data_IF_127751743035
#
_entry.id   IF_127751743035
#
_cell.length_a   1.000
_cell.length_b   1.000
_cell.length_c   1.000
_cell.angle_alpha   90.00
_cell.angle_beta   90.00
_cell.angle_gamma   90.00
#
_symmetry.space_group_name_H-M   'P 1'
#
loop_
_entity.id
_entity.type
_entity.pdbx_description
1 polymer ?
2 polymer ?
3 non-polymer ?
4 non-polymer ?
5 water ?
#
loop_
_entity_poly.entity_id
_entity_poly.type
_entity_poly.pdbx_seq_one_letter_code
_entity_poly.pdbx_strand_id
1 'polyribonucleotide' '(GTP)GAGCGUUACGUCCGAAAGUCGCAUUGCACUCCGCGACACGGCUCUUUAAAAACAAAAGGA' ?
#
# COMPACT_ATOMS: atom_id res chain seq x y z
N UNK C 1 -9.05 -59.08 11.05
CA UNK C 1 -10.14 -58.23 11.54
C UNK C 1 -11.39 -58.45 10.70
N UNK C 2 -12.54 -58.40 11.35
CA UNK C 2 -13.82 -58.57 10.67
C UNK C 2 -14.43 -57.19 10.45
N UNK C 3 -14.63 -56.75 9.22
CA UNK C 3 -15.23 -55.43 8.98
C UNK C 3 -16.59 -55.27 9.63
N UNK C 4 -16.91 -54.03 9.99
CA UNK C 4 -18.21 -53.69 10.53
C UNK C 4 -19.28 -53.79 9.43
N UNK C 5 -20.28 -54.68 9.63
CA UNK C 5 -21.33 -54.90 8.63
C UNK C 5 -22.73 -54.43 9.09
N UNK C 6 -22.88 -53.86 10.29
CA UNK C 6 -24.08 -53.11 10.66
C UNK C 6 -24.31 -51.94 9.73
N UNK C 7 -25.40 -51.90 8.97
CA UNK C 7 -25.74 -50.65 8.27
C UNK C 7 -25.75 -49.49 9.25
N UNK C 8 -25.24 -48.35 8.80
CA UNK C 8 -25.13 -47.14 9.62
C UNK C 8 -25.12 -45.93 8.70
N UNK C 9 -25.56 -44.78 9.24
CA UNK C 9 -25.59 -43.57 8.41
C UNK C 9 -24.19 -43.18 7.93
N UNK C 10 -23.15 -43.59 8.66
CA UNK C 10 -21.79 -43.19 8.38
C UNK C 10 -20.98 -44.38 7.90
N UNK C 11 -20.17 -44.16 6.86
CA UNK C 11 -19.25 -45.17 6.36
C UNK C 11 -17.84 -44.82 6.83
N UNK C 12 -17.08 -45.85 7.21
CA UNK C 12 -15.72 -45.72 7.68
C UNK C 12 -14.79 -46.24 6.59
N UNK C 13 -13.94 -45.35 6.08
CA UNK C 13 -13.04 -45.64 4.97
C UNK C 13 -11.63 -45.67 5.51
N UNK C 14 -10.81 -46.59 4.99
CA UNK C 14 -9.40 -46.56 5.33
C UNK C 14 -8.61 -47.15 4.17
N UNK C 15 -7.32 -47.39 4.40
CA UNK C 15 -6.34 -47.61 3.34
C UNK C 15 -6.25 -46.41 2.40
N UNK C 16 -6.35 -45.20 2.97
CA UNK C 16 -6.24 -43.98 2.18
C UNK C 16 -4.78 -43.52 2.13
N UNK C 17 -4.33 -43.08 0.96
CA UNK C 17 -3.00 -42.48 0.84
C UNK C 17 -2.89 -41.30 1.79
N UNK C 18 -2.09 -41.44 2.84
CA UNK C 18 -2.03 -40.43 3.88
C UNK C 18 -1.04 -39.30 3.56
N UNK C 19 -0.46 -39.28 2.34
CA UNK C 19 0.25 -38.10 1.86
C UNK C 19 -0.70 -36.97 1.49
N UNK C 20 -1.96 -37.25 1.20
CA UNK C 20 -2.85 -36.17 0.79
C UNK C 20 -3.22 -35.29 1.98
N UNK C 21 -3.36 -33.99 1.71
CA UNK C 21 -3.67 -33.06 2.76
C UNK C 21 -5.17 -33.06 3.06
N UNK C 22 -5.52 -32.62 4.27
CA UNK C 22 -6.88 -32.74 4.76
C UNK C 22 -7.89 -32.18 3.77
N UNK C 23 -7.71 -30.92 3.36
CA UNK C 23 -8.74 -30.29 2.55
C UNK C 23 -8.82 -30.90 1.16
N UNK C 24 -7.70 -31.39 0.63
CA UNK C 24 -7.78 -32.02 -0.68
C UNK C 24 -8.60 -33.32 -0.55
N UNK C 25 -8.28 -34.09 0.49
CA UNK C 25 -8.89 -35.38 0.77
C UNK C 25 -10.40 -35.27 0.94
N UNK C 26 -10.82 -34.48 1.94
CA UNK C 26 -12.25 -34.22 2.11
C UNK C 26 -12.89 -33.83 0.79
N UNK C 27 -12.28 -32.87 0.12
CA UNK C 27 -12.87 -32.36 -1.12
C UNK C 27 -12.97 -33.47 -2.17
N UNK C 28 -11.94 -34.30 -2.29
CA UNK C 28 -12.01 -35.38 -3.29
C UNK C 28 -12.97 -36.50 -2.84
N UNK C 29 -13.11 -36.72 -1.53
CA UNK C 29 -14.10 -37.67 -1.08
C UNK C 29 -15.50 -37.17 -1.38
N UNK C 30 -15.75 -35.87 -1.15
CA UNK C 30 -17.06 -35.32 -1.44
C UNK C 30 -17.40 -35.45 -2.91
N UNK C 31 -16.39 -35.35 -3.78
CA UNK C 31 -16.66 -35.45 -5.21
C UNK C 31 -17.09 -36.85 -5.59
N UNK C 32 -16.44 -37.88 -5.03
CA UNK C 32 -16.72 -39.23 -5.47
C UNK C 32 -17.87 -39.88 -4.72
N UNK C 33 -18.41 -39.23 -3.69
CA UNK C 33 -19.50 -39.80 -2.92
C UNK C 33 -20.79 -39.01 -2.99
N UNK C 34 -20.73 -37.78 -3.53
CA UNK C 34 -21.92 -36.94 -3.54
C UNK C 34 -23.08 -37.55 -4.31
N UNK C 35 -22.81 -38.43 -5.28
CA UNK C 35 -23.89 -38.94 -6.14
C UNK C 35 -24.73 -40.00 -5.46
N UNK C 36 -24.37 -40.43 -4.25
CA UNK C 36 -25.09 -41.47 -3.53
C UNK C 36 -26.14 -40.92 -2.59
N UNK C 37 -26.02 -39.67 -2.17
CA UNK C 37 -26.99 -39.07 -1.29
C UNK C 37 -26.45 -37.76 -0.74
N UNK C 38 -27.32 -37.05 -0.03
CA UNK C 38 -26.86 -35.89 0.71
C UNK C 38 -25.84 -36.31 1.75
N UNK C 39 -24.66 -35.67 1.71
CA UNK C 39 -23.61 -35.89 2.71
C UNK C 39 -23.73 -34.81 3.77
N UNK C 40 -23.81 -35.23 5.04
CA UNK C 40 -23.96 -34.29 6.14
C UNK C 40 -22.62 -33.69 6.58
N UNK C 41 -21.55 -34.48 6.53
CA UNK C 41 -20.21 -34.04 6.93
C UNK C 41 -19.21 -35.11 6.52
N UNK C 42 -17.97 -34.70 6.35
CA UNK C 42 -16.84 -35.59 6.09
C UNK C 42 -15.76 -35.27 7.10
N UNK C 43 -15.28 -36.27 7.82
CA UNK C 43 -14.37 -36.11 8.95
C UNK C 43 -13.05 -36.75 8.58
N UNK C 44 -11.98 -35.96 8.64
CA UNK C 44 -10.63 -36.41 8.30
C UNK C 44 -9.68 -35.80 9.32
N UNK C 45 -8.84 -36.63 9.94
CA UNK C 45 -7.75 -36.16 10.77
C UNK C 45 -6.45 -36.86 10.36
N UNK C 46 -5.34 -36.13 10.47
CA UNK C 46 -4.04 -36.67 10.09
C UNK C 46 -3.19 -37.02 11.30
N UNK C 47 -3.82 -37.12 12.49
CA UNK C 47 -3.10 -37.55 13.68
C UNK C 47 -2.50 -38.95 13.51
N UNK C 48 -1.76 -39.39 14.51
CA UNK C 48 -1.16 -40.72 14.45
C UNK C 48 -2.25 -41.79 14.37
N UNK C 49 -3.25 -41.70 15.24
CA UNK C 49 -4.29 -42.70 15.32
C UNK C 49 -5.27 -42.63 14.14
N UNK C 50 -5.46 -41.44 13.55
CA UNK C 50 -6.54 -41.26 12.59
C UNK C 50 -6.12 -41.06 11.14
N UNK C 51 -4.83 -41.02 10.83
CA UNK C 51 -4.46 -40.86 9.42
C UNK C 51 -4.83 -42.12 8.63
N UNK C 52 -4.90 -41.96 7.30
CA UNK C 52 -5.31 -43.04 6.43
C UNK C 52 -6.80 -43.37 6.45
N UNK C 53 -7.59 -42.66 7.25
CA UNK C 53 -8.98 -42.98 7.51
C UNK C 53 -9.86 -41.75 7.31
N UNK C 54 -11.12 -41.98 6.92
CA UNK C 54 -12.10 -40.91 6.82
C UNK C 54 -13.47 -41.44 7.21
N UNK C 55 -14.29 -40.54 7.76
CA UNK C 55 -15.71 -40.79 8.02
C UNK C 55 -16.54 -39.94 7.06
N UNK C 56 -17.48 -40.58 6.36
CA UNK C 56 -18.42 -39.87 5.49
C UNK C 56 -19.83 -40.14 6.00
N UNK C 57 -20.52 -39.08 6.41
CA UNK C 57 -21.82 -39.17 7.07
C UNK C 57 -22.93 -38.86 6.06
N UNK C 58 -23.75 -39.86 5.74
CA UNK C 58 -24.89 -39.69 4.84
C UNK C 58 -26.17 -39.39 5.62
N UNK C 59 -27.09 -38.67 4.98
CA UNK C 59 -28.35 -38.37 5.65
C UNK C 59 -29.20 -39.63 5.80
N UNK C 60 -29.10 -40.55 4.86
CA UNK C 60 -29.92 -41.75 4.82
C UNK C 60 -29.01 -42.98 4.79
N UNK C 61 -29.38 -43.98 5.58
CA UNK C 61 -28.60 -45.20 5.61
C UNK C 61 -28.53 -45.82 4.21
N UNK C 62 -29.60 -45.72 3.43
CA UNK C 62 -29.57 -46.35 2.10
C UNK C 62 -28.44 -45.76 1.26
N UNK C 63 -28.22 -44.45 1.36
CA UNK C 63 -27.12 -43.81 0.64
C UNK C 63 -25.79 -44.46 1.02
N UNK C 64 -25.55 -44.64 2.32
CA UNK C 64 -24.31 -45.24 2.79
C UNK C 64 -24.13 -46.65 2.23
N UNK C 65 -25.18 -47.46 2.32
CA UNK C 65 -25.08 -48.82 1.79
C UNK C 65 -24.70 -48.80 0.32
N UNK C 66 -25.42 -48.01 -0.49
CA UNK C 66 -25.11 -47.99 -1.92
C UNK C 66 -23.70 -47.44 -2.14
N UNK C 67 -23.29 -46.45 -1.32
CA UNK C 67 -21.95 -45.90 -1.43
C UNK C 67 -20.90 -46.97 -1.15
N UNK C 68 -21.07 -47.69 -0.05
CA UNK C 68 -20.14 -48.75 0.35
C UNK C 68 -20.04 -49.83 -0.73
N UNK C 69 -21.18 -50.27 -1.25
CA UNK C 69 -21.12 -51.38 -2.18
C UNK C 69 -20.56 -50.94 -3.53
N UNK C 70 -20.85 -49.71 -3.96
CA UNK C 70 -20.37 -49.27 -5.27
C UNK C 70 -18.89 -48.90 -5.24
N UNK C 71 -18.41 -48.33 -4.16
CA UNK C 71 -17.07 -47.75 -4.18
C UNK C 71 -16.04 -48.66 -3.56
N UNK C 72 -16.43 -49.85 -3.16
CA UNK C 72 -15.53 -50.75 -2.48
C UNK C 72 -14.32 -51.05 -3.37
N UNK C 73 -13.12 -50.87 -2.83
CA UNK C 73 -11.92 -51.15 -3.60
C UNK C 73 -11.63 -50.16 -4.71
N UNK C 74 -12.27 -49.01 -4.69
CA UNK C 74 -12.05 -48.02 -5.74
C UNK C 74 -10.63 -47.46 -5.66
N UNK C 75 -9.91 -47.36 -6.79
CA UNK C 75 -8.56 -46.77 -6.76
C UNK C 75 -8.66 -45.29 -6.46
N UNK C 76 -7.99 -44.87 -5.38
CA UNK C 76 -8.10 -43.52 -4.85
C UNK C 76 -6.71 -43.08 -4.41
N UNK C 77 -6.09 -42.20 -5.20
CA UNK C 77 -4.71 -41.79 -4.95
C UNK C 77 -3.79 -43.00 -4.91
N UNK C 78 -3.96 -43.87 -5.91
CA UNK C 78 -3.18 -45.08 -6.13
C UNK C 78 -3.39 -46.14 -5.05
N UNK C 79 -4.38 -45.99 -4.17
CA UNK C 79 -4.70 -47.04 -3.19
C UNK C 79 -6.17 -47.44 -3.31
N UNK C 80 -6.49 -48.73 -3.22
CA UNK C 80 -7.88 -49.14 -3.23
C UNK C 80 -8.52 -48.81 -1.88
N UNK C 81 -9.59 -48.02 -1.92
CA UNK C 81 -10.39 -47.75 -0.73
C UNK C 81 -10.90 -49.04 -0.12
N UNK C 82 -10.79 -49.12 1.21
CA UNK C 82 -11.46 -50.13 2.01
C UNK C 82 -12.57 -49.44 2.79
N UNK C 83 -13.81 -49.87 2.60
CA UNK C 83 -14.97 -49.19 3.16
C UNK C 83 -15.75 -50.16 4.03
N UNK C 84 -16.06 -49.71 5.24
CA UNK C 84 -16.83 -50.39 6.28
C UNK C 84 -17.98 -49.48 6.70
N UNK C 85 -18.83 -49.99 7.58
CA UNK C 85 -19.73 -49.10 8.32
C UNK C 85 -19.04 -48.65 9.59
N UNK C 86 -19.41 -47.47 10.08
CA UNK C 86 -18.89 -47.00 11.35
C UNK C 86 -19.52 -47.82 12.47
N UNK C 87 -18.71 -48.20 13.45
CA UNK C 87 -19.21 -49.05 14.53
C UNK C 87 -20.19 -48.32 15.44
N UNK C 88 -20.22 -46.99 15.40
CA UNK C 88 -21.14 -46.23 16.25
C UNK C 88 -21.73 -45.11 15.42
N UNK C 89 -22.87 -44.61 15.86
CA UNK C 89 -23.44 -43.43 15.23
C UNK C 89 -22.50 -42.23 15.39
N UNK C 90 -22.40 -41.42 14.33
CA UNK C 90 -21.81 -40.09 14.44
C UNK C 90 -22.74 -39.18 15.25
N UNK C 91 -22.15 -38.14 15.85
CA UNK C 91 -22.90 -37.35 16.83
C UNK C 91 -24.04 -36.58 16.18
N UNK C 92 -23.79 -35.97 15.03
CA UNK C 92 -24.88 -35.30 14.33
C UNK C 92 -26.02 -36.26 14.05
N UNK C 93 -25.74 -37.57 13.97
CA UNK C 93 -26.77 -38.57 13.72
C UNK C 93 -27.41 -39.05 15.02
N UNK C 94 -26.61 -39.20 16.08
CA UNK C 94 -27.17 -39.56 17.38
C UNK C 94 -28.06 -38.46 17.94
N UNK C 95 -27.72 -37.20 17.66
CA UNK C 95 -28.50 -36.04 18.10
C UNK C 95 -29.93 -36.16 17.59
N UNK C 96 -30.14 -35.76 16.32
CA UNK C 96 -31.34 -36.09 15.54
C UNK C 96 -32.62 -36.32 16.33
N UNK D 6 35.21 17.25 -40.71
CA UNK D 6 34.60 16.15 -41.45
C UNK D 6 33.08 16.24 -41.61
N UNK D 7 32.53 17.44 -41.89
CA UNK D 7 31.07 17.57 -41.91
C UNK D 7 30.44 16.73 -43.02
N UNK D 8 29.13 16.57 -42.91
CA UNK D 8 28.39 15.62 -43.73
C UNK D 8 26.91 15.87 -43.50
N UNK D 9 26.11 15.59 -44.54
CA UNK D 9 24.67 15.82 -44.39
C UNK D 9 24.08 14.98 -43.27
N UNK D 10 24.80 13.94 -42.84
CA UNK D 10 24.22 12.88 -42.03
C UNK D 10 25.03 12.76 -40.74
N UNK D 11 24.34 12.82 -39.60
CA UNK D 11 24.98 12.68 -38.31
C UNK D 11 24.78 11.26 -37.80
N UNK D 12 25.81 10.74 -37.13
CA UNK D 12 25.81 9.41 -36.53
C UNK D 12 25.61 9.57 -35.04
N UNK D 13 24.51 9.05 -34.52
CA UNK D 13 24.17 9.12 -33.11
C UNK D 13 24.34 7.72 -32.55
N UNK D 14 25.06 7.59 -31.44
CA UNK D 14 25.02 6.35 -30.69
C UNK D 14 24.88 6.68 -29.21
N UNK D 15 25.18 5.72 -28.34
CA UNK D 15 24.77 5.74 -26.95
C UNK D 15 23.26 5.97 -26.80
N UNK D 16 22.49 5.43 -27.71
CA UNK D 16 21.03 5.51 -27.61
C UNK D 16 20.49 4.35 -26.78
N UNK D 17 19.35 4.58 -26.12
CA UNK D 17 18.68 3.55 -25.34
C UNK D 17 18.23 2.41 -26.24
N UNK D 18 18.83 1.23 -26.08
CA UNK D 18 18.55 0.12 -27.00
C UNK D 18 17.18 -0.52 -26.78
N UNK D 19 16.45 -0.13 -25.74
CA UNK D 19 15.17 -0.79 -25.48
C UNK D 19 14.01 -0.19 -26.27
N UNK D 20 14.24 0.92 -26.96
CA UNK D 20 13.17 1.66 -27.61
C UNK D 20 12.84 0.98 -28.95
N UNK D 21 11.55 0.77 -29.21
CA UNK D 21 11.10 0.18 -30.47
C UNK D 21 11.51 1.06 -31.64
N UNK D 22 11.69 0.42 -32.80
CA UNK D 22 12.23 1.11 -33.97
C UNK D 22 11.44 2.38 -34.30
N UNK D 23 10.12 2.27 -34.55
CA UNK D 23 9.49 3.46 -35.13
C UNK D 23 9.28 4.54 -34.08
N UNK D 24 9.02 4.16 -32.82
CA UNK D 24 8.98 5.18 -31.76
C UNK D 24 10.27 5.97 -31.73
N UNK D 25 11.41 5.27 -31.79
CA UNK D 25 12.71 5.94 -31.78
C UNK D 25 12.86 6.91 -32.93
N UNK D 26 12.47 6.46 -34.13
CA UNK D 26 12.49 7.34 -35.30
C UNK D 26 11.63 8.57 -35.08
N UNK D 27 10.37 8.38 -34.66
CA UNK D 27 9.52 9.53 -34.38
C UNK D 27 10.18 10.47 -33.37
N UNK D 28 10.57 9.93 -32.21
CA UNK D 28 11.12 10.77 -31.14
C UNK D 28 12.36 11.52 -31.60
N UNK D 29 13.22 10.89 -32.39
CA UNK D 29 14.36 11.61 -32.94
C UNK D 29 13.90 12.72 -33.88
N UNK D 30 12.92 12.42 -34.73
CA UNK D 30 12.43 13.42 -35.70
C UNK D 30 11.92 14.66 -35.00
N UNK D 31 11.07 14.47 -33.98
CA UNK D 31 10.56 15.59 -33.22
C UNK D 31 11.69 16.43 -32.63
N UNK D 32 12.78 15.78 -32.22
CA UNK D 32 13.79 16.48 -31.42
C UNK D 32 14.88 17.07 -32.30
N UNK D 33 14.93 16.68 -33.59
CA UNK D 33 15.93 17.16 -34.54
C UNK D 33 15.34 17.95 -35.71
N UNK D 34 14.01 17.99 -35.86
CA UNK D 34 13.43 18.70 -37.00
C UNK D 34 13.68 20.20 -36.93
N UNK D 35 13.81 20.76 -35.71
CA UNK D 35 14.02 22.19 -35.57
C UNK D 35 15.15 22.67 -36.46
N UNK D 36 16.15 21.81 -36.64
CA UNK D 36 17.40 22.18 -37.26
C UNK D 36 17.31 22.26 -38.76
N UNK D 37 16.25 21.73 -39.35
CA UNK D 37 16.10 21.72 -40.78
C UNK D 37 15.31 20.52 -41.23
N UNK D 38 15.13 20.44 -42.53
CA UNK D 38 14.41 19.31 -43.13
C UNK D 38 15.22 18.03 -42.97
N UNK D 39 14.62 17.03 -42.36
CA UNK D 39 15.22 15.71 -42.27
C UNK D 39 14.80 14.89 -43.48
N UNK D 40 15.79 14.41 -44.24
CA UNK D 40 15.49 13.55 -45.37
C UNK D 40 15.07 12.15 -44.90
N UNK D 41 15.73 11.60 -43.90
CA UNK D 41 15.42 10.25 -43.41
C UNK D 41 16.15 9.99 -42.11
N UNK D 42 15.61 9.06 -41.32
CA UNK D 42 16.25 8.54 -40.10
C UNK D 42 16.35 7.03 -40.23
N UNK D 43 17.57 6.51 -40.18
CA UNK D 43 17.82 5.08 -40.36
C UNK D 43 18.13 4.48 -39.00
N UNK D 44 17.34 3.47 -38.61
CA UNK D 44 17.48 2.80 -37.32
C UNK D 44 17.37 1.29 -37.54
N UNK D 45 18.29 0.53 -36.94
CA UNK D 45 18.27 -0.93 -36.99
C UNK D 45 18.60 -1.51 -35.62
N UNK D 46 17.91 -2.60 -35.26
CA UNK D 46 18.06 -3.23 -33.95
C UNK D 46 18.87 -4.52 -33.99
N UNK D 47 19.61 -4.75 -35.08
CA UNK D 47 20.56 -5.84 -35.12
C UNK D 47 21.67 -5.65 -34.08
N UNK D 48 22.38 -6.75 -33.81
CA UNK D 48 23.50 -6.70 -32.88
C UNK D 48 24.48 -5.61 -33.27
N UNK D 49 24.80 -5.54 -34.55
CA UNK D 49 25.81 -4.61 -35.01
C UNK D 49 25.35 -3.15 -34.95
N UNK D 50 24.05 -2.88 -35.02
CA UNK D 50 23.57 -1.52 -35.23
C UNK D 50 22.59 -1.01 -34.18
N UNK D 51 22.25 -1.80 -33.16
CA UNK D 51 21.40 -1.25 -32.10
C UNK D 51 22.14 -0.14 -31.37
N UNK D 52 21.36 0.76 -30.77
CA UNK D 52 21.90 1.90 -30.04
C UNK D 52 22.31 3.06 -30.92
N UNK D 53 22.13 2.94 -32.23
CA UNK D 53 22.70 3.86 -33.22
C UNK D 53 21.62 4.32 -34.19
N UNK D 54 21.83 5.50 -34.76
CA UNK D 54 20.87 6.08 -35.68
C UNK D 54 21.59 7.03 -36.61
N UNK D 55 21.22 7.02 -37.88
CA UNK D 55 21.74 7.96 -38.87
C UNK D 55 20.61 8.92 -39.23
N UNK D 56 20.78 10.20 -38.92
CA UNK D 56 19.84 11.24 -39.29
C UNK D 56 20.38 11.95 -40.52
N UNK D 57 19.59 11.96 -41.59
CA UNK D 57 20.01 12.50 -42.89
C UNK D 57 19.32 13.84 -43.08
N UNK D 58 20.10 14.92 -43.00
CA UNK D 58 19.61 16.27 -43.20
C UNK D 58 19.73 16.66 -44.66
N UNK D 59 18.79 17.49 -45.12
CA UNK D 59 18.85 18.04 -46.47
C UNK D 59 20.13 18.85 -46.68
N UNK D 60 20.53 19.61 -45.67
CA UNK D 60 21.64 20.55 -45.76
C UNK D 60 22.67 20.21 -44.71
N UNK D 61 23.95 20.24 -45.10
CA UNK D 61 25.02 20.10 -44.10
C UNK D 61 24.84 21.15 -43.02
N UNK D 62 24.42 22.35 -43.42
CA UNK D 62 24.09 23.42 -42.48
C UNK D 62 23.28 22.93 -41.30
N UNK D 63 22.18 22.21 -41.59
CA UNK D 63 21.33 21.71 -40.52
C UNK D 63 22.04 20.67 -39.67
N UNK D 64 22.83 19.80 -40.32
CA UNK D 64 23.51 18.73 -39.61
C UNK D 64 24.52 19.26 -38.59
N UNK D 65 25.40 20.17 -39.03
CA UNK D 65 26.39 20.75 -38.13
C UNK D 65 25.72 21.42 -36.94
N UNK D 66 24.68 22.23 -37.17
CA UNK D 66 23.97 22.86 -36.06
C UNK D 66 23.35 21.82 -35.14
N UNK D 67 22.83 20.72 -35.70
CA UNK D 67 22.24 19.66 -34.88
C UNK D 67 23.31 18.99 -34.03
N UNK D 68 24.48 18.74 -34.60
CA UNK D 68 25.53 18.01 -33.89
C UNK D 68 25.93 18.72 -32.59
N UNK D 69 26.31 19.99 -32.65
CA UNK D 69 26.81 20.57 -31.41
C UNK D 69 25.69 21.02 -30.48
N UNK D 70 24.50 21.31 -31.01
CA UNK D 70 23.41 21.80 -30.16
C UNK D 70 22.81 20.67 -29.34
N UNK D 71 22.87 19.44 -29.84
CA UNK D 71 22.25 18.29 -29.20
C UNK D 71 23.28 17.31 -28.66
N UNK D 72 24.57 17.58 -28.86
CA UNK D 72 25.63 16.77 -28.26
C UNK D 72 25.36 16.58 -26.78
N UNK D 73 25.26 15.32 -26.37
CA UNK D 73 25.00 14.97 -24.98
C UNK D 73 23.59 15.23 -24.50
N UNK D 74 22.66 15.59 -25.39
CA UNK D 74 21.28 15.85 -24.98
C UNK D 74 20.69 14.62 -24.30
N UNK D 75 20.02 14.77 -23.16
CA UNK D 75 19.42 13.60 -22.49
C UNK D 75 18.26 13.06 -23.30
N UNK D 76 18.27 11.74 -23.54
CA UNK D 76 17.29 11.13 -24.45
C UNK D 76 16.99 9.72 -23.95
N UNK D 77 15.77 9.49 -23.51
CA UNK D 77 15.39 8.21 -22.92
C UNK D 77 16.42 7.79 -21.87
N UNK D 78 16.84 8.76 -21.05
CA UNK D 78 17.68 8.53 -19.87
C UNK D 78 19.12 8.20 -20.21
N UNK D 79 19.59 8.62 -21.39
CA UNK D 79 20.97 8.42 -21.80
C UNK D 79 21.35 9.66 -22.61
N UNK D 80 22.52 10.24 -22.34
CA UNK D 80 23.01 11.35 -23.18
C UNK D 80 23.43 10.82 -24.54
N UNK D 81 22.99 11.49 -25.60
CA UNK D 81 23.27 10.98 -26.93
C UNK D 81 24.61 11.51 -27.42
N UNK D 82 25.41 10.63 -28.01
CA UNK D 82 26.70 10.97 -28.58
C UNK D 82 26.53 11.17 -30.08
N UNK D 83 26.94 12.34 -30.60
CA UNK D 83 26.71 12.71 -32.00
C UNK D 83 28.02 13.01 -32.68
N UNK D 84 28.25 12.34 -33.81
CA UNK D 84 29.34 12.65 -34.73
C UNK D 84 28.76 12.75 -36.13
N UNK D 85 29.56 13.32 -37.05
CA UNK D 85 29.24 13.19 -38.47
C UNK D 85 29.49 11.77 -38.94
N UNK D 86 28.69 11.33 -39.92
CA UNK D 86 28.95 10.04 -40.54
C UNK D 86 30.27 10.10 -41.26
N UNK D 87 30.88 8.94 -41.40
CA UNK D 87 32.22 8.84 -41.93
C UNK D 87 32.24 8.77 -43.45
N UNK D 88 31.13 8.33 -44.03
CA UNK D 88 30.87 8.27 -45.46
C UNK D 88 29.65 9.13 -45.72
N UNK D 89 29.26 9.20 -46.99
CA UNK D 89 27.99 9.78 -47.36
C UNK D 89 26.93 8.70 -47.37
N UNK D 90 25.71 9.07 -46.98
CA UNK D 90 24.59 8.14 -47.05
C UNK D 90 24.22 7.92 -48.51
N UNK D 91 23.45 6.85 -48.77
CA UNK D 91 23.08 6.51 -50.14
C UNK D 91 22.37 7.68 -50.82
N UNK D 92 21.29 8.15 -50.20
CA UNK D 92 20.44 9.19 -50.77
C UNK D 92 21.27 10.44 -51.12
N UNK D 93 22.27 10.76 -50.30
CA UNK D 93 23.08 11.95 -50.53
C UNK D 93 24.07 11.75 -51.69
N UNK D 94 24.35 10.49 -52.06
CA UNK D 94 25.35 10.22 -53.09
C UNK D 94 24.75 9.73 -54.41
N UNK D 95 23.44 9.50 -54.49
CA UNK D 95 22.82 8.94 -55.68
C UNK D 95 22.78 9.93 -56.85
N UNK E 1 0.84 42.25 12.91
CA UNK E 1 -0.20 42.12 13.93
C UNK E 1 -1.14 40.96 13.62
N UNK E 2 -1.46 40.75 12.33
CA UNK E 2 -2.23 39.57 11.95
C UNK E 2 -1.32 38.36 11.98
N UNK E 3 -1.60 37.37 12.83
CA UNK E 3 -0.66 36.25 13.03
C UNK E 3 -0.76 35.21 11.93
N UNK E 4 0.39 34.67 11.54
CA UNK E 4 0.40 33.48 10.68
C UNK E 4 -0.34 32.33 11.34
N UNK E 5 -1.17 31.64 10.57
CA UNK E 5 -1.77 30.40 11.06
C UNK E 5 -0.68 29.39 11.41
N UNK E 6 -0.86 28.71 12.55
CA UNK E 6 0.16 27.78 13.05
C UNK E 6 0.22 26.52 12.20
N UNK E 7 1.34 26.21 11.56
CA UNK E 7 1.43 24.99 10.77
C UNK E 7 1.14 23.75 11.62
N UNK E 8 0.76 22.67 10.92
CA UNK E 8 0.46 21.38 11.52
C UNK E 8 0.73 20.32 10.46
N UNK E 9 1.23 19.15 10.88
CA UNK E 9 1.48 18.12 9.88
C UNK E 9 0.19 17.44 9.39
N UNK E 10 -0.96 17.84 9.94
CA UNK E 10 -2.27 17.36 9.55
C UNK E 10 -3.05 18.52 8.93
N UNK E 11 -3.66 18.27 7.77
CA UNK E 11 -4.50 19.27 7.13
C UNK E 11 -5.96 18.91 7.31
N UNK E 12 -6.77 19.95 7.42
CA UNK E 12 -8.21 19.83 7.57
C UNK E 12 -8.85 20.25 6.26
N UNK E 13 -9.56 19.32 5.62
CA UNK E 13 -10.20 19.53 4.33
C UNK E 13 -11.70 19.51 4.53
N UNK E 14 -12.39 20.48 3.94
CA UNK E 14 -13.84 20.43 3.90
C UNK E 14 -14.30 20.97 2.55
N UNK E 15 -15.60 21.25 2.44
CA UNK E 15 -16.29 21.39 1.16
C UNK E 15 -16.12 20.15 0.29
N UNK E 16 -16.12 18.97 0.93
CA UNK E 16 -16.00 17.75 0.16
C UNK E 16 -17.37 17.24 -0.24
N UNK E 17 -17.41 16.56 -1.39
CA UNK E 17 -18.67 15.99 -1.88
C UNK E 17 -19.21 14.96 -0.90
N UNK E 18 -20.34 15.29 -0.27
CA UNK E 18 -20.95 14.38 0.70
C UNK E 18 -21.56 13.12 0.08
N UNK E 19 -21.68 13.03 -1.24
CA UNK E 19 -22.30 11.85 -1.83
C UNK E 19 -21.33 10.68 -1.96
N UNK E 20 -20.05 10.89 -1.71
CA UNK E 20 -19.05 9.84 -1.89
C UNK E 20 -19.00 8.96 -0.65
N UNK E 21 -18.97 7.64 -0.86
CA UNK E 21 -18.75 6.75 0.26
C UNK E 21 -17.36 6.99 0.85
N UNK E 22 -17.26 6.73 2.15
CA UNK E 22 -16.13 7.14 2.95
C UNK E 22 -14.85 6.43 2.53
N UNK E 23 -14.96 5.14 2.33
CA UNK E 23 -13.92 4.26 1.85
C UNK E 23 -13.29 4.74 0.55
N UNK E 24 -14.15 5.08 -0.41
CA UNK E 24 -13.68 5.61 -1.68
C UNK E 24 -13.07 6.99 -1.51
N UNK E 25 -13.72 7.85 -0.72
CA UNK E 25 -13.18 9.17 -0.43
C UNK E 25 -11.75 9.09 0.08
N UNK E 26 -11.50 8.18 1.00
CA UNK E 26 -10.16 8.03 1.57
C UNK E 26 -9.16 7.69 0.48
N UNK E 27 -9.50 6.72 -0.37
CA UNK E 27 -8.60 6.27 -1.42
C UNK E 27 -8.40 7.33 -2.48
N UNK E 28 -9.45 8.06 -2.83
CA UNK E 28 -9.29 9.13 -3.79
C UNK E 28 -8.45 10.26 -3.20
N UNK E 29 -8.63 10.57 -1.91
CA UNK E 29 -7.79 11.58 -1.27
C UNK E 29 -6.33 11.19 -1.32
N UNK E 30 -6.05 9.92 -1.02
CA UNK E 30 -4.68 9.44 -1.08
C UNK E 30 -4.08 9.64 -2.46
N UNK E 31 -4.89 9.42 -3.49
CA UNK E 31 -4.39 9.46 -4.85
C UNK E 31 -3.88 10.83 -5.23
N UNK E 32 -4.49 11.89 -4.68
CA UNK E 32 -4.07 13.23 -5.06
C UNK E 32 -3.12 13.86 -4.04
N UNK E 33 -2.96 13.29 -2.85
CA UNK E 33 -2.13 13.92 -1.84
C UNK E 33 -0.84 13.18 -1.54
N UNK E 34 -0.73 11.91 -1.92
CA UNK E 34 0.49 11.16 -1.65
C UNK E 34 1.71 11.82 -2.28
N UNK E 35 1.52 12.73 -3.25
CA UNK E 35 2.66 13.31 -3.96
C UNK E 35 3.45 14.28 -3.07
N UNK E 36 2.84 14.82 -2.03
CA UNK E 36 3.49 15.81 -1.19
C UNK E 36 4.33 15.18 -0.09
N UNK E 37 4.31 13.85 0.05
CA UNK E 37 5.10 13.20 1.08
C UNK E 37 4.33 12.11 1.80
N UNK E 38 5.00 11.45 2.73
CA UNK E 38 4.43 10.31 3.43
C UNK E 38 3.16 10.68 4.19
N UNK E 39 2.10 9.92 3.94
CA UNK E 39 0.84 10.04 4.67
C UNK E 39 0.80 8.95 5.73
N UNK E 40 0.47 9.32 6.96
CA UNK E 40 0.36 8.32 8.01
C UNK E 40 -1.05 7.80 8.14
N UNK E 41 -2.04 8.64 7.88
CA UNK E 41 -3.43 8.24 7.98
C UNK E 41 -4.25 9.31 7.28
N UNK E 42 -5.43 8.89 6.82
CA UNK E 42 -6.47 9.79 6.38
C UNK E 42 -7.69 9.48 7.25
N UNK E 43 -8.34 10.52 7.74
CA UNK E 43 -9.40 10.37 8.73
C UNK E 43 -10.69 10.85 8.09
N UNK E 44 -11.67 9.96 7.98
CA UNK E 44 -13.00 10.29 7.48
C UNK E 44 -14.01 9.55 8.34
N UNK E 45 -15.24 10.06 8.35
CA UNK E 45 -16.29 9.46 9.17
C UNK E 45 -17.65 9.64 8.53
N UNK E 46 -18.53 8.68 8.80
CA UNK E 46 -19.95 8.80 8.44
C UNK E 46 -20.73 9.60 9.47
N UNK E 47 -20.15 9.84 10.64
CA UNK E 47 -20.83 10.61 11.67
C UNK E 47 -21.18 12.00 11.13
N UNK E 48 -22.18 12.59 11.76
CA UNK E 48 -22.74 13.82 11.25
C UNK E 48 -21.78 15.00 11.44
N UNK E 49 -20.88 14.94 12.42
CA UNK E 49 -19.95 16.06 12.58
C UNK E 49 -18.83 16.04 11.55
N UNK E 50 -18.59 14.93 10.88
CA UNK E 50 -17.52 14.82 9.90
C UNK E 50 -18.04 14.87 8.46
N UNK E 51 -19.25 15.38 8.24
CA UNK E 51 -19.80 15.40 6.88
C UNK E 51 -18.99 16.30 5.97
N UNK E 52 -18.64 15.78 4.80
CA UNK E 52 -17.91 16.58 3.83
C UNK E 52 -16.57 17.07 4.31
N UNK E 53 -15.90 16.32 5.19
CA UNK E 53 -14.67 16.78 5.81
C UNK E 53 -13.68 15.62 5.91
N UNK E 54 -12.40 15.96 6.06
CA UNK E 54 -11.37 14.93 6.23
C UNK E 54 -10.12 15.54 6.81
N UNK E 55 -9.32 14.70 7.47
CA UNK E 55 -7.96 15.04 7.88
C UNK E 55 -6.99 14.13 7.16
N UNK E 56 -5.92 14.70 6.63
CA UNK E 56 -4.83 13.94 6.02
C UNK E 56 -3.61 14.17 6.90
N UNK E 57 -3.14 13.10 7.54
CA UNK E 57 -2.02 13.19 8.48
C UNK E 57 -0.74 12.85 7.74
N UNK E 58 0.08 13.86 7.52
CA UNK E 58 1.42 13.71 6.95
C UNK E 58 2.46 13.47 8.03
N UNK E 59 3.54 12.80 7.65
CA UNK E 59 4.67 12.67 8.56
C UNK E 59 5.34 14.00 8.82
N UNK E 60 5.71 14.73 7.76
CA UNK E 60 6.43 15.98 7.92
C UNK E 60 5.51 17.18 7.72
N UNK E 61 5.77 18.22 8.52
CA UNK E 61 4.98 19.46 8.42
C UNK E 61 5.17 20.11 7.05
N UNK E 62 6.37 20.02 6.48
CA UNK E 62 6.60 20.63 5.17
C UNK E 62 5.68 20.04 4.12
N UNK E 63 5.33 18.77 4.27
CA UNK E 63 4.38 18.14 3.35
C UNK E 63 3.00 18.81 3.44
N UNK E 64 2.47 18.93 4.67
CA UNK E 64 1.17 19.54 4.84
C UNK E 64 1.12 20.95 4.24
N UNK E 65 2.18 21.73 4.44
CA UNK E 65 2.22 23.10 3.92
C UNK E 65 2.19 23.12 2.39
N UNK E 66 3.05 22.33 1.75
CA UNK E 66 3.00 22.20 0.29
C UNK E 66 1.66 21.67 -0.19
N UNK E 67 1.07 20.72 0.54
CA UNK E 67 -0.21 20.15 0.12
C UNK E 67 -1.33 21.18 0.21
N UNK E 68 -1.43 21.85 1.37
CA UNK E 68 -2.41 22.93 1.55
C UNK E 68 -2.25 24.00 0.45
N UNK E 69 -1.02 24.50 0.26
CA UNK E 69 -0.86 25.62 -0.67
C UNK E 69 -1.15 25.21 -2.11
N UNK E 70 -0.68 24.01 -2.52
CA UNK E 70 -0.84 23.60 -3.91
C UNK E 70 -2.25 23.16 -4.24
N UNK E 71 -2.97 22.54 -3.30
CA UNK E 71 -4.26 21.94 -3.60
C UNK E 71 -5.44 22.78 -3.11
N UNK E 72 -5.17 23.98 -2.62
CA UNK E 72 -6.23 24.86 -2.17
C UNK E 72 -7.20 25.12 -3.32
N UNK E 73 -8.47 24.76 -3.12
CA UNK E 73 -9.47 24.96 -4.15
C UNK E 73 -9.43 23.99 -5.31
N UNK E 74 -8.69 22.91 -5.20
CA UNK E 74 -8.63 21.92 -6.27
C UNK E 74 -9.97 21.23 -6.47
N UNK E 75 -10.54 21.22 -7.68
CA UNK E 75 -11.87 20.61 -7.89
C UNK E 75 -11.80 19.10 -7.77
N UNK E 76 -12.58 18.58 -6.84
CA UNK E 76 -12.49 17.20 -6.38
C UNK E 76 -13.92 16.72 -6.28
N UNK E 77 -14.28 15.73 -7.10
CA UNK E 77 -15.68 15.35 -7.29
C UNK E 77 -16.55 16.57 -7.56
N UNK E 78 -16.10 17.44 -8.50
CA UNK E 78 -16.87 18.65 -8.85
C UNK E 78 -17.11 19.61 -7.70
N UNK E 79 -16.13 19.72 -6.78
CA UNK E 79 -16.28 20.63 -5.66
C UNK E 79 -14.87 21.09 -5.27
N UNK E 80 -14.61 22.40 -5.20
CA UNK E 80 -13.25 22.86 -4.85
C UNK E 80 -13.01 22.65 -3.36
N UNK E 81 -11.93 21.91 -3.05
CA UNK E 81 -11.57 21.63 -1.66
C UNK E 81 -11.18 22.91 -0.94
N UNK E 82 -11.68 23.08 0.28
CA UNK E 82 -11.15 24.10 1.19
C UNK E 82 -10.21 23.42 2.18
N UNK E 83 -8.98 23.92 2.24
CA UNK E 83 -7.90 23.29 3.00
C UNK E 83 -7.34 24.27 4.02
N UNK E 84 -7.10 23.78 5.24
CA UNK E 84 -6.47 24.53 6.32
C UNK E 84 -5.69 23.55 7.19
N UNK E 85 -4.67 24.07 7.91
CA UNK E 85 -3.98 23.27 8.91
C UNK E 85 -4.96 22.83 9.98
N UNK E 86 -4.79 21.61 10.47
CA UNK E 86 -5.51 21.20 11.67
C UNK E 86 -5.04 22.04 12.86
N UNK E 87 -5.94 22.27 13.81
CA UNK E 87 -5.61 23.08 14.98
C UNK E 87 -4.83 22.26 16.01
N UNK E 88 -5.44 21.19 16.51
CA UNK E 88 -4.79 20.41 17.55
C UNK E 88 -5.24 18.95 17.49
N UNK E 89 -4.46 18.11 18.18
CA UNK E 89 -4.76 16.68 18.22
C UNK E 89 -6.02 16.40 19.03
N UNK E 90 -6.23 17.15 20.11
CA UNK E 90 -7.49 17.09 20.82
C UNK E 90 -8.67 17.41 19.89
N UNK E 91 -8.54 18.48 19.10
CA UNK E 91 -9.62 18.89 18.22
C UNK E 91 -9.96 17.81 17.21
N UNK E 92 -8.93 17.12 16.70
CA UNK E 92 -9.15 16.02 15.76
C UNK E 92 -9.93 14.89 16.43
N UNK E 93 -9.57 14.58 17.67
CA UNK E 93 -10.24 13.53 18.44
C UNK E 93 -11.70 13.90 18.67
N UNK E 94 -11.97 15.13 19.09
CA UNK E 94 -13.34 15.54 19.34
C UNK E 94 -14.18 15.40 18.07
N UNK E 95 -13.63 15.83 16.94
CA UNK E 95 -14.32 15.72 15.66
C UNK E 95 -14.52 14.25 15.21
N UNK E 96 -13.70 13.31 15.71
CA UNK E 96 -13.77 11.93 15.25
C UNK E 96 -14.54 11.02 16.19
N UNK E 97 -14.95 11.51 17.37
CA UNK E 97 -15.58 10.69 18.42
C UNK E 97 -16.83 10.13 17.80
N UNK F 6 -5.54 14.65 -32.95
CA UNK F 6 -6.85 14.59 -33.59
C UNK F 6 -7.99 14.50 -32.57
N UNK F 7 -8.55 15.65 -32.16
CA UNK F 7 -9.45 15.68 -30.99
C UNK F 7 -10.71 14.85 -31.20
N UNK F 8 -11.15 14.17 -30.11
CA UNK F 8 -12.41 13.40 -30.10
C UNK F 8 -12.89 13.20 -28.65
N UNK F 9 -13.94 12.39 -28.48
CA UNK F 9 -14.65 12.24 -27.21
C UNK F 9 -13.82 11.64 -26.10
N UNK F 10 -12.71 10.99 -26.43
CA UNK F 10 -12.07 10.07 -25.50
C UNK F 10 -10.60 10.42 -25.37
N UNK F 11 -10.11 10.40 -24.13
CA UNK F 11 -8.71 10.64 -23.85
C UNK F 11 -8.07 9.32 -23.46
N UNK F 12 -6.86 9.11 -23.90
CA UNK F 12 -6.02 7.97 -23.53
C UNK F 12 -4.99 8.49 -22.54
N UNK F 13 -5.03 7.98 -21.30
CA UNK F 13 -4.09 8.36 -20.24
C UNK F 13 -3.13 7.21 -20.02
N UNK F 14 -1.85 7.52 -19.87
CA UNK F 14 -0.90 6.47 -19.48
C UNK F 14 0.06 7.05 -18.44
N UNK F 15 1.15 6.33 -18.18
CA UNK F 15 2.03 6.58 -17.03
C UNK F 15 1.25 6.59 -15.73
N UNK F 16 0.23 5.75 -15.66
CA UNK F 16 -0.50 5.55 -14.43
C UNK F 16 0.20 4.50 -13.56
N UNK F 17 0.05 4.65 -12.23
CA UNK F 17 0.66 3.75 -11.26
C UNK F 17 0.04 2.36 -11.36
N UNK F 18 0.84 1.39 -11.83
CA UNK F 18 0.34 0.06 -12.17
C UNK F 18 0.04 -0.81 -10.96
N UNK F 19 0.31 -0.32 -9.75
CA UNK F 19 0.06 -1.11 -8.55
C UNK F 19 -1.29 -0.80 -7.90
N UNK F 20 -2.16 -0.05 -8.59
CA UNK F 20 -3.46 0.30 -8.06
C UNK F 20 -4.54 -0.61 -8.63
N UNK F 21 -5.43 -1.08 -7.77
CA UNK F 21 -6.51 -1.97 -8.19
C UNK F 21 -7.49 -1.25 -9.12
N UNK F 22 -8.07 -2.04 -10.04
CA UNK F 22 -8.86 -1.47 -11.13
C UNK F 22 -10.02 -0.64 -10.59
N UNK F 23 -10.72 -1.17 -9.60
CA UNK F 23 -11.93 -0.51 -9.12
C UNK F 23 -11.59 0.81 -8.44
N UNK F 24 -10.52 0.82 -7.65
CA UNK F 24 -10.06 2.04 -7.03
C UNK F 24 -9.53 3.02 -8.07
N UNK F 25 -8.77 2.53 -9.05
CA UNK F 25 -8.21 3.42 -10.06
C UNK F 25 -9.32 4.14 -10.84
N UNK F 26 -10.43 3.43 -11.11
CA UNK F 26 -11.54 4.04 -11.83
C UNK F 26 -12.23 5.12 -11.00
N UNK F 27 -12.48 4.82 -9.73
CA UNK F 27 -13.12 5.81 -8.87
C UNK F 27 -12.22 7.01 -8.65
N UNK F 28 -10.92 6.79 -8.50
CA UNK F 28 -9.99 7.91 -8.32
C UNK F 28 -9.93 8.78 -9.58
N UNK F 29 -9.93 8.16 -10.76
CA UNK F 29 -9.95 8.94 -12.01
C UNK F 29 -11.23 9.76 -12.14
N UNK F 30 -12.39 9.14 -11.87
CA UNK F 30 -13.63 9.91 -11.92
C UNK F 30 -13.56 11.12 -10.97
N UNK F 31 -12.89 10.95 -9.83
CA UNK F 31 -12.84 12.00 -8.82
C UNK F 31 -12.22 13.28 -9.35
N UNK F 32 -11.19 13.16 -10.19
CA UNK F 32 -10.51 14.33 -10.69
C UNK F 32 -10.97 14.72 -12.10
N UNK F 33 -11.54 13.79 -12.86
CA UNK F 33 -11.91 14.15 -14.22
C UNK F 33 -13.38 14.52 -14.37
N UNK F 34 -14.20 14.34 -13.33
CA UNK F 34 -15.63 14.62 -13.50
C UNK F 34 -15.88 16.11 -13.72
N UNK F 35 -15.01 16.97 -13.20
CA UNK F 35 -15.24 18.41 -13.34
C UNK F 35 -15.32 18.84 -14.80
N UNK F 36 -14.72 18.08 -15.71
CA UNK F 36 -14.61 18.52 -17.09
C UNK F 36 -15.84 18.19 -17.94
N UNK F 37 -16.70 17.29 -17.49
CA UNK F 37 -17.86 16.89 -18.25
C UNK F 37 -18.39 15.57 -17.76
N UNK F 38 -19.59 15.25 -18.22
CA UNK F 38 -20.17 13.94 -17.93
C UNK F 38 -19.28 12.84 -18.48
N UNK F 39 -18.76 11.99 -17.59
CA UNK F 39 -17.96 10.85 -17.99
C UNK F 39 -18.89 9.69 -18.37
N UNK F 40 -18.86 9.30 -19.64
CA UNK F 40 -19.68 8.17 -20.08
C UNK F 40 -19.11 6.86 -19.59
N UNK F 41 -17.79 6.72 -19.57
CA UNK F 41 -17.20 5.50 -19.03
C UNK F 41 -15.73 5.74 -18.80
N UNK F 42 -15.16 4.97 -17.89
CA UNK F 42 -13.73 4.92 -17.69
C UNK F 42 -13.29 3.48 -17.92
N UNK F 43 -12.34 3.28 -18.83
CA UNK F 43 -11.89 1.94 -19.20
C UNK F 43 -10.50 1.70 -18.62
N UNK F 44 -10.42 0.72 -17.72
CA UNK F 44 -9.20 0.31 -17.06
C UNK F 44 -9.08 -1.21 -17.09
N UNK F 45 -7.86 -1.71 -17.27
CA UNK F 45 -7.60 -3.12 -17.11
C UNK F 45 -6.13 -3.33 -16.76
N UNK F 46 -5.86 -4.40 -16.02
CA UNK F 46 -4.50 -4.70 -15.56
C UNK F 46 -3.83 -5.73 -16.42
N UNK F 47 -4.45 -6.12 -17.53
CA UNK F 47 -3.84 -6.96 -18.55
C UNK F 47 -2.50 -6.40 -18.98
N UNK F 48 -1.70 -7.22 -19.67
CA UNK F 48 -0.44 -6.71 -20.21
C UNK F 48 -0.65 -5.58 -21.20
N UNK F 49 -1.82 -5.51 -21.82
CA UNK F 49 -2.07 -4.48 -22.83
C UNK F 49 -2.56 -3.17 -22.25
N UNK F 50 -3.21 -3.20 -21.08
CA UNK F 50 -3.81 -1.99 -20.53
C UNK F 50 -3.16 -1.51 -19.24
N UNK F 51 -2.17 -2.20 -18.71
CA UNK F 51 -1.70 -1.88 -17.38
C UNK F 51 -1.01 -0.51 -17.40
N UNK F 52 -1.34 0.32 -16.43
CA UNK F 52 -0.82 1.68 -16.40
C UNK F 52 -1.50 2.64 -17.35
N UNK F 53 -2.58 2.22 -18.01
CA UNK F 53 -3.28 3.06 -18.99
C UNK F 53 -4.77 3.11 -18.68
N UNK F 54 -5.44 4.10 -19.26
CA UNK F 54 -6.88 4.19 -19.06
C UNK F 54 -7.46 5.02 -20.19
N UNK F 55 -8.73 4.79 -20.46
CA UNK F 55 -9.48 5.63 -21.38
C UNK F 55 -10.61 6.28 -20.59
N UNK F 56 -10.81 7.57 -20.77
CA UNK F 56 -11.93 8.27 -20.17
C UNK F 56 -12.76 8.86 -21.30
N UNK F 57 -14.05 8.54 -21.30
CA UNK F 57 -14.95 8.89 -22.40
C UNK F 57 -15.92 9.96 -21.93
N UNK F 58 -15.88 11.10 -22.58
CA UNK F 58 -16.75 12.21 -22.21
C UNK F 58 -17.91 12.31 -23.18
N UNK F 59 -19.01 12.88 -22.68
CA UNK F 59 -20.15 13.16 -23.54
C UNK F 59 -19.78 14.10 -24.69
N UNK F 60 -18.98 15.13 -24.41
CA UNK F 60 -18.63 16.10 -25.44
C UNK F 60 -17.13 16.14 -25.67
N UNK F 61 -16.76 16.42 -26.93
CA UNK F 61 -15.36 16.57 -27.30
C UNK F 61 -14.72 17.74 -26.57
N UNK F 62 -15.49 18.82 -26.38
CA UNK F 62 -15.04 19.98 -25.64
C UNK F 62 -14.45 19.59 -24.28
N UNK F 63 -15.17 18.71 -23.57
CA UNK F 63 -14.70 18.22 -22.27
C UNK F 63 -13.38 17.48 -22.38
N UNK F 64 -13.27 16.59 -23.37
CA UNK F 64 -12.03 15.82 -23.52
C UNK F 64 -10.86 16.75 -23.75
N UNK F 65 -11.06 17.79 -24.56
CA UNK F 65 -9.96 18.70 -24.88
C UNK F 65 -9.48 19.44 -23.63
N UNK F 66 -10.42 20.00 -22.85
CA UNK F 66 -10.04 20.71 -21.63
C UNK F 66 -9.41 19.77 -20.62
N UNK F 67 -10.01 18.59 -20.43
CA UNK F 67 -9.38 17.57 -19.59
C UNK F 67 -7.94 17.33 -20.00
N UNK F 68 -7.71 17.13 -21.30
CA UNK F 68 -6.34 16.87 -21.76
C UNK F 68 -5.39 18.01 -21.37
N UNK F 69 -5.81 19.27 -21.52
CA UNK F 69 -4.77 20.28 -21.41
C UNK F 69 -4.55 20.63 -19.94
N UNK F 70 -5.64 20.60 -19.16
CA UNK F 70 -5.58 20.95 -17.76
C UNK F 70 -4.84 19.91 -16.94
N UNK F 71 -5.11 18.63 -17.20
CA UNK F 71 -4.59 17.57 -16.35
C UNK F 71 -3.30 16.97 -16.90
N UNK F 72 -2.83 17.46 -18.04
CA UNK F 72 -1.52 17.07 -18.52
C UNK F 72 -0.49 17.11 -17.40
N UNK F 73 0.27 16.02 -17.24
CA UNK F 73 1.28 15.96 -16.20
C UNK F 73 0.80 15.92 -14.77
N UNK F 74 -0.51 15.98 -14.53
CA UNK F 74 -1.03 16.05 -13.17
C UNK F 74 -0.50 14.88 -12.34
N UNK F 75 0.18 15.15 -11.23
CA UNK F 75 0.69 14.03 -10.41
C UNK F 75 -0.48 13.33 -9.73
N UNK F 76 -0.39 12.01 -9.72
CA UNK F 76 -1.54 11.15 -9.45
C UNK F 76 -0.95 9.83 -9.00
N UNK F 77 -1.25 9.42 -7.76
CA UNK F 77 -0.62 8.22 -7.22
C UNK F 77 0.89 8.29 -7.38
N UNK F 78 1.43 9.50 -7.22
CA UNK F 78 2.87 9.82 -7.23
C UNK F 78 3.49 9.85 -8.62
N UNK F 79 2.70 9.83 -9.69
CA UNK F 79 3.23 9.77 -11.05
C UNK F 79 2.55 10.85 -11.88
N UNK F 80 3.31 11.62 -12.67
CA UNK F 80 2.67 12.58 -13.56
C UNK F 80 2.08 11.82 -14.74
N UNK F 81 0.78 11.99 -14.94
CA UNK F 81 0.08 11.29 -16.01
C UNK F 81 0.25 11.97 -17.35
N UNK F 82 0.39 11.16 -18.40
CA UNK F 82 0.44 11.66 -19.77
C UNK F 82 -0.91 11.43 -20.44
N UNK F 83 -1.42 12.45 -21.12
CA UNK F 83 -2.76 12.39 -21.72
C UNK F 83 -2.66 12.71 -23.20
N UNK F 84 -3.30 11.89 -24.02
CA UNK F 84 -3.44 12.08 -25.46
C UNK F 84 -4.89 11.90 -25.85
N UNK F 85 -5.24 12.33 -27.05
CA UNK F 85 -6.54 11.96 -27.58
C UNK F 85 -6.53 10.48 -27.89
N UNK F 86 -7.66 9.82 -27.68
CA UNK F 86 -7.67 8.41 -28.01
C UNK F 86 -7.72 8.21 -29.52
N UNK F 87 -7.22 7.05 -29.96
CA UNK F 87 -7.35 6.59 -31.34
C UNK F 87 -8.79 6.19 -31.60
N UNK F 88 -9.00 5.27 -32.53
CA UNK F 88 -10.34 4.88 -32.92
C UNK F 88 -10.93 3.89 -31.92
N UNK F 89 -12.28 3.84 -31.92
CA UNK F 89 -13.00 2.84 -31.13
C UNK F 89 -12.48 1.44 -31.40
N UNK F 90 -12.14 1.15 -32.66
CA UNK F 90 -11.57 -0.13 -33.02
C UNK F 90 -10.30 -0.40 -32.23
N UNK F 91 -9.39 0.58 -32.19
CA UNK F 91 -8.16 0.43 -31.43
C UNK F 91 -8.45 0.23 -29.96
N UNK F 92 -9.50 0.89 -29.45
CA UNK F 92 -9.82 0.77 -28.02
C UNK F 92 -10.31 -0.64 -27.72
N UNK F 93 -11.29 -1.10 -28.51
CA UNK F 93 -11.84 -2.44 -28.32
C UNK F 93 -10.71 -3.47 -28.37
N UNK F 94 -9.77 -3.30 -29.30
CA UNK F 94 -8.63 -4.20 -29.41
C UNK F 94 -7.79 -4.22 -28.12
N UNK F 95 -7.33 -3.06 -27.65
CA UNK F 95 -6.47 -3.02 -26.45
C UNK F 95 -7.21 -3.46 -25.19
N UNK F 96 -8.53 -3.60 -25.22
CA UNK F 96 -9.33 -4.05 -24.08
C UNK F 96 -9.64 -5.54 -24.09
N UNK F 97 -9.18 -6.31 -25.07
CA UNK F 97 -9.54 -7.73 -25.10
C UNK F 97 -8.50 -8.59 -24.42
N UNK G 6 29.08 5.51 44.64
CA UNK G 6 27.66 5.63 44.32
C UNK G 6 26.76 5.96 45.54
N UNK G 7 27.09 5.44 46.75
CA UNK G 7 26.30 5.79 47.94
C UNK G 7 25.94 7.26 48.08
N UNK G 8 24.65 7.56 47.92
CA UNK G 8 24.09 8.90 48.04
C UNK G 8 22.95 8.86 49.05
N UNK G 9 22.64 10.01 49.64
CA UNK G 9 21.42 10.09 50.45
C UNK G 9 20.15 10.19 49.61
N UNK G 10 20.29 10.25 48.28
CA UNK G 10 19.18 10.36 47.34
C UNK G 10 19.18 9.13 46.44
N UNK G 11 17.99 8.51 46.29
CA UNK G 11 17.82 7.36 45.41
C UNK G 11 16.98 7.77 44.22
N UNK G 12 17.22 7.10 43.09
CA UNK G 12 16.52 7.34 41.85
C UNK G 12 15.66 6.13 41.53
N UNK G 13 14.35 6.34 41.43
CA UNK G 13 13.39 5.28 41.13
C UNK G 13 12.82 5.55 39.75
N UNK G 14 12.64 4.48 38.96
CA UNK G 14 11.97 4.57 37.67
C UNK G 14 11.07 3.33 37.51
N UNK G 15 10.59 3.10 36.29
CA UNK G 15 9.51 2.14 36.01
C UNK G 15 8.30 2.35 36.92
N UNK G 16 8.02 3.61 37.26
CA UNK G 16 6.78 3.97 37.92
C UNK G 16 5.69 4.21 36.89
N UNK G 17 4.46 3.89 37.28
CA UNK G 17 3.31 4.14 36.42
C UNK G 17 3.13 5.64 36.27
N UNK G 18 3.03 6.09 35.01
CA UNK G 18 3.05 7.49 34.63
C UNK G 18 1.68 8.14 34.68
N UNK G 19 0.64 7.38 34.94
CA UNK G 19 -0.70 7.95 35.03
C UNK G 19 -1.08 8.36 36.45
N UNK G 20 -0.28 8.00 37.47
CA UNK G 20 -0.53 8.55 38.79
C UNK G 20 -0.15 10.03 38.79
N UNK G 21 -1.00 10.85 39.35
CA UNK G 21 -0.73 12.27 39.48
C UNK G 21 0.34 12.51 40.56
N UNK G 22 1.06 13.64 40.42
CA UNK G 22 2.30 13.87 41.15
C UNK G 22 2.12 13.73 42.66
N UNK G 23 1.25 14.55 43.24
CA UNK G 23 1.07 14.53 44.67
C UNK G 23 0.79 13.11 45.17
N UNK G 24 -0.13 12.41 44.52
CA UNK G 24 -0.42 11.04 44.89
C UNK G 24 0.83 10.19 44.81
N UNK G 25 1.55 10.25 43.68
CA UNK G 25 2.75 9.46 43.55
C UNK G 25 3.75 9.80 44.64
N UNK G 26 3.80 11.07 45.02
CA UNK G 26 4.77 11.51 46.02
C UNK G 26 4.40 11.00 47.41
N UNK G 27 3.13 11.10 47.77
CA UNK G 27 2.71 10.66 49.10
C UNK G 27 2.75 9.13 49.21
N UNK G 28 2.32 8.44 48.17
CA UNK G 28 2.50 6.98 48.15
C UNK G 28 3.96 6.60 48.35
N UNK G 29 4.87 7.28 47.66
CA UNK G 29 6.29 7.02 47.86
C UNK G 29 6.70 7.28 49.30
N UNK G 30 6.19 8.37 49.90
CA UNK G 30 6.60 8.73 51.24
C UNK G 30 6.21 7.66 52.25
N UNK G 31 5.05 7.02 52.02
CA UNK G 31 4.55 6.01 52.95
C UNK G 31 5.46 4.77 52.96
N UNK G 32 5.84 4.29 51.78
CA UNK G 32 6.62 3.07 51.68
C UNK G 32 8.11 3.29 51.88
N UNK G 33 8.54 4.52 52.18
CA UNK G 33 9.95 4.82 52.35
C UNK G 33 10.28 5.51 53.66
N UNK G 34 9.32 6.16 54.33
CA UNK G 34 9.60 6.83 55.59
C UNK G 34 10.19 5.90 56.63
N UNK G 35 9.86 4.60 56.53
CA UNK G 35 10.30 3.59 57.50
C UNK G 35 11.81 3.37 57.50
N UNK G 36 12.57 3.96 56.57
CA UNK G 36 14.01 3.76 56.54
C UNK G 36 14.79 4.93 57.12
N UNK G 37 14.15 6.08 57.25
CA UNK G 37 14.82 7.26 57.72
C UNK G 37 14.04 8.50 57.34
N UNK G 38 14.41 9.61 57.97
CA UNK G 38 13.78 10.88 57.68
C UNK G 38 13.96 11.21 56.20
N UNK G 39 12.86 11.45 55.50
CA UNK G 39 12.91 11.86 54.10
C UNK G 39 12.87 13.39 54.07
N UNK G 40 13.91 13.99 53.51
CA UNK G 40 13.95 15.46 53.39
C UNK G 40 13.06 15.96 52.26
N UNK G 41 12.99 15.24 51.14
CA UNK G 41 12.15 15.64 50.02
C UNK G 41 12.03 14.49 49.04
N UNK G 42 11.01 14.58 48.19
CA UNK G 42 10.78 13.63 47.11
C UNK G 42 10.52 14.43 45.85
N UNK G 43 11.23 14.10 44.76
CA UNK G 43 11.17 14.87 43.52
C UNK G 43 10.43 14.05 42.46
N UNK G 44 9.27 14.55 42.05
CA UNK G 44 8.51 13.95 40.95
C UNK G 44 8.06 15.06 40.01
N UNK G 45 7.89 14.68 38.74
CA UNK G 45 7.41 15.57 37.69
C UNK G 45 6.94 14.70 36.53
N UNK G 46 5.93 15.19 35.83
CA UNK G 46 5.40 14.39 34.72
C UNK G 46 5.82 14.98 33.38
N UNK G 47 6.93 15.70 33.36
CA UNK G 47 7.53 16.14 32.11
C UNK G 47 8.12 14.94 31.36
N UNK G 48 8.54 15.20 30.13
CA UNK G 48 9.27 14.18 29.36
C UNK G 48 10.50 13.67 30.10
N UNK G 49 11.16 14.53 30.85
CA UNK G 49 12.39 14.12 31.52
C UNK G 49 12.11 13.27 32.77
N UNK G 50 10.98 13.47 33.43
CA UNK G 50 10.76 12.85 34.72
C UNK G 50 9.52 11.94 34.83
N UNK G 51 8.69 11.83 33.80
CA UNK G 51 7.51 10.99 33.97
C UNK G 51 7.94 9.55 34.18
N UNK G 52 7.32 8.89 35.15
CA UNK G 52 7.67 7.51 35.42
C UNK G 52 8.86 7.32 36.33
N UNK G 53 9.42 8.39 36.89
CA UNK G 53 10.61 8.24 37.73
C UNK G 53 10.51 9.18 38.93
N UNK G 54 11.43 9.03 39.89
CA UNK G 54 11.43 9.89 41.07
C UNK G 54 12.77 9.83 41.78
N UNK G 55 13.05 10.89 42.55
CA UNK G 55 14.16 10.94 43.48
C UNK G 55 13.60 11.03 44.90
N UNK G 56 14.22 10.30 45.82
CA UNK G 56 13.86 10.35 47.23
C UNK G 56 15.08 10.79 48.02
N UNK G 57 14.95 11.88 48.77
CA UNK G 57 16.08 12.54 49.42
C UNK G 57 16.05 12.23 50.92
N UNK G 58 16.93 11.33 51.35
CA UNK G 58 17.03 11.01 52.77
C UNK G 58 18.00 11.95 53.49
N UNK G 59 17.74 12.13 54.79
CA UNK G 59 18.68 12.88 55.63
C UNK G 59 20.03 12.18 55.70
N UNK G 60 20.05 10.85 55.64
CA UNK G 60 21.27 10.09 55.80
C UNK G 60 21.41 9.02 54.73
N UNK G 61 22.67 8.81 54.32
CA UNK G 61 22.97 7.81 53.31
C UNK G 61 22.50 6.43 53.75
N UNK G 62 22.59 6.12 55.05
CA UNK G 62 22.24 4.78 55.52
C UNK G 62 20.75 4.52 55.34
N UNK G 63 19.93 5.56 55.52
CA UNK G 63 18.50 5.47 55.19
C UNK G 63 18.30 5.04 53.74
N UNK G 64 19.11 5.58 52.83
CA UNK G 64 18.96 5.33 51.41
C UNK G 64 19.53 3.99 50.99
N UNK G 65 20.62 3.56 51.62
CA UNK G 65 21.14 2.22 51.32
C UNK G 65 20.13 1.14 51.70
N UNK G 66 19.49 1.29 52.86
CA UNK G 66 18.50 0.31 53.31
C UNK G 66 17.31 0.25 52.36
N UNK G 67 16.67 1.41 52.14
CA UNK G 67 15.56 1.49 51.20
C UNK G 67 15.95 0.97 49.83
N UNK G 68 17.23 1.04 49.45
CA UNK G 68 17.60 0.60 48.11
C UNK G 68 17.18 -0.85 48.02
N UNK G 69 17.90 -1.69 48.78
CA UNK G 69 17.83 -3.14 48.65
C UNK G 69 16.51 -3.68 49.20
N UNK G 70 16.02 -3.12 50.30
CA UNK G 70 14.72 -3.48 50.86
C UNK G 70 13.62 -3.35 49.81
N UNK G 71 13.52 -2.17 49.19
CA UNK G 71 12.38 -1.83 48.34
C UNK G 71 12.62 -2.11 46.87
N UNK G 72 13.72 -2.77 46.53
CA UNK G 72 14.04 -3.02 45.13
C UNK G 72 13.05 -4.01 44.53
N UNK G 73 12.60 -3.74 43.30
CA UNK G 73 11.64 -4.62 42.65
C UNK G 73 10.26 -4.66 43.28
N UNK G 74 10.00 -3.82 44.28
CA UNK G 74 8.71 -3.76 44.95
C UNK G 74 7.60 -3.52 43.92
N UNK G 75 6.44 -4.18 44.05
CA UNK G 75 5.33 -3.89 43.15
C UNK G 75 4.61 -2.62 43.60
N UNK G 76 4.42 -1.71 42.65
CA UNK G 76 3.90 -0.37 42.89
C UNK G 76 2.95 -0.08 41.75
N UNK G 77 1.70 0.25 42.09
CA UNK G 77 0.61 0.38 41.12
C UNK G 77 0.80 -0.57 39.95
N UNK G 78 0.96 -1.87 40.24
CA UNK G 78 1.10 -2.95 39.26
C UNK G 78 2.44 -2.91 38.53
N UNK G 79 3.44 -2.18 39.01
CA UNK G 79 4.71 -2.21 38.30
C UNK G 79 5.83 -2.41 39.31
N UNK G 80 6.87 -3.17 38.94
CA UNK G 80 8.03 -3.37 39.85
C UNK G 80 8.97 -2.17 39.84
N UNK G 81 9.12 -1.53 41.00
CA UNK G 81 10.04 -0.43 41.16
C UNK G 81 11.50 -0.79 40.93
N UNK G 82 12.17 0.08 40.19
CA UNK G 82 13.58 0.02 39.86
C UNK G 82 14.27 1.17 40.58
N UNK G 83 15.06 0.84 41.61
CA UNK G 83 15.67 1.85 42.46
C UNK G 83 17.16 1.89 42.18
N UNK G 84 17.73 3.09 42.20
CA UNK G 84 19.16 3.31 42.05
C UNK G 84 19.58 4.49 42.90
N UNK G 85 20.85 4.50 43.29
CA UNK G 85 21.44 5.70 43.87
C UNK G 85 21.40 6.83 42.86
N UNK G 86 21.20 8.04 43.35
CA UNK G 86 21.35 9.19 42.48
C UNK G 86 22.83 9.37 42.16
N UNK G 87 23.12 9.68 40.89
CA UNK G 87 24.50 9.80 40.43
C UNK G 87 25.16 11.07 40.95
N UNK G 88 24.63 12.24 40.56
CA UNK G 88 25.21 13.50 40.96
C UNK G 88 24.09 14.47 41.28
N UNK G 89 24.39 15.41 42.18
CA UNK G 89 23.45 16.49 42.42
C UNK G 89 23.21 17.35 41.17
N UNK G 90 24.12 17.34 40.19
CA UNK G 90 23.81 18.08 38.97
C UNK G 90 22.81 17.33 38.11
N UNK G 91 22.88 16.01 38.08
CA UNK G 91 21.88 15.23 37.34
C UNK G 91 20.48 15.42 37.90
N UNK G 92 20.37 15.42 39.24
CA UNK G 92 19.07 15.65 39.88
C UNK G 92 18.49 17.01 39.49
N UNK G 93 19.29 18.08 39.60
CA UNK G 93 18.79 19.41 39.31
C UNK G 93 18.47 19.57 37.84
N UNK G 94 19.24 18.92 36.98
CA UNK G 94 18.98 18.98 35.55
C UNK G 94 17.65 18.28 35.22
N UNK G 95 17.41 17.08 35.77
CA UNK G 95 16.17 16.37 35.47
C UNK G 95 14.94 17.18 35.85
N UNK G 96 15.03 17.97 36.94
CA UNK G 96 13.89 18.75 37.41
C UNK G 96 13.71 20.10 36.72
N UNK G 97 14.56 20.47 35.77
CA UNK G 97 14.34 21.75 35.06
C UNK G 97 13.46 21.66 33.80
#
# INVERSE_FOLDING_TARGET
AVPETRPNHTIYINNLNEKIKKDELKKSLHAIFSRFGQILDILVSRSLKMRGQAFVIFKEVSSATNALRSMQGFPFYDKPMRIQYAKTDSDIIAKMK
AVPETRPNHTIYINNLNEKIKKDELKKSLHAIFSRFGQILDILVSRSLKMRGQAFVIFKEVSSATNALRSMQGFPFYDKPMRIQYAKTDSDIIAKMK
AVPETRPNHTIYINNLNEKIKKDELKKSLHAIFSRFGQILDILVSRSLKMRGQAFVIFKEVSSATNALRSMQGFPFYDKPMRIQYAKTDSDIIAKMK
AVPETRPNHTIYINNLNEKIKKDELKKSLHAIFSRFGQILDILVSRSLKMRGQAFVIFKEVSSATNALRSMQGFPFYDKPMRIQYAKTDSDIIAKMK
AVPETRPNHTIYINNLNEKIKKDELKKSLHAIFSRFGQILDILVSRSLKMRGQAFVIFKEVSSATNALRSMQGFPFYDKPMRIQYAKTDSDIIAKMK
#
